data_IF_557903623268
#
_entry.id   IF_557903623268
#
_cell.length_a   1.000
_cell.length_b   1.000
_cell.length_c   1.000
_cell.angle_alpha   90.00
_cell.angle_beta   90.00
_cell.angle_gamma   90.00
#
_symmetry.space_group_name_H-M   'P 1'
#
loop_
_entity.id
_entity.type
_entity.pdbx_description
1 polymer ?
#
# COMPACT_ATOMS: atom_id res chain seq x y z
N UNK A 1 -16.36 -4.59 11.12
CA UNK A 1 -15.16 -3.30 11.10
C UNK A 1 -13.90 -3.43 10.26
N UNK A 2 -13.33 -2.20 9.26
CA UNK A 2 -12.58 -2.40 8.56
C UNK A 2 -11.14 -1.35 9.76
N UNK A 3 -10.21 -1.88 9.32
CA UNK A 3 -9.07 -1.12 10.04
C UNK A 3 -7.92 -0.59 9.02
N UNK A 4 -7.09 0.42 9.70
CA UNK A 4 -6.26 1.32 9.12
C UNK A 4 -4.79 0.93 9.70
N UNK A 5 -4.10 0.67 9.38
CA UNK A 5 -2.19 1.45 9.56
C UNK A 5 -1.82 1.77 9.04
N UNK A 6 -0.71 2.82 9.50
CA UNK A 6 0.42 3.55 8.59
C UNK A 6 1.93 2.75 9.15
N UNK A 7 2.34 2.49 7.48
CA UNK A 7 3.68 1.69 7.98
C UNK A 7 5.02 3.16 7.15
N UNK A 8 4.02 4.13 6.95
CA UNK A 8 4.88 5.43 6.65
C UNK A 8 6.02 5.55 7.42
N UNK A 9 6.86 6.49 7.22
CA UNK A 9 7.98 7.13 7.50
C UNK A 9 8.77 5.83 8.42
N UNK A 10 8.54 4.61 8.38
CA UNK A 10 9.35 3.69 8.59
C UNK A 10 11.09 3.93 7.90
N UNK A 11 11.96 3.20 8.35
CA UNK A 11 13.26 3.33 7.41
C UNK A 11 13.62 2.12 6.65
N UNK A 12 12.10 1.11 6.40
CA UNK A 12 12.37 0.36 5.36
C UNK A 12 12.90 0.54 4.02
N UNK A 13 13.12 1.59 3.35
CA UNK A 13 13.98 1.66 1.74
C UNK A 13 15.38 1.89 2.33
N UNK A 14 15.81 2.68 3.59
CA UNK A 14 17.10 3.09 3.98
C UNK A 14 17.45 1.61 4.72
N UNK A 15 17.10 0.56 5.03
CA UNK A 15 17.96 -0.56 5.80
C UNK A 15 18.70 -1.75 4.58
N UNK A 16 19.81 -1.76 5.03
CA UNK A 16 20.47 -2.41 4.28
C UNK A 16 21.56 -3.11 5.13
N UNK A 17 22.00 -4.46 5.07
CA UNK A 17 22.30 -5.49 5.82
C UNK A 17 23.98 -6.14 4.93
N UNK A 18 24.13 -5.44 4.27
CA UNK A 18 25.79 -5.44 3.31
C UNK A 18 25.05 -6.16 2.04
N UNK A 19 24.11 -6.21 1.46
CA UNK A 19 24.09 -6.77 0.22
C UNK A 19 22.89 -5.60 -0.33
N UNK A 20 22.87 -4.32 -0.02
CA UNK A 20 22.43 -3.14 -0.48
C UNK A 20 20.94 -2.82 -0.12
N UNK A 21 19.96 -1.72 -0.15
CA UNK A 21 19.39 -0.98 0.37
C UNK A 21 17.62 -2.15 -1.04
N UNK A 22 16.59 -2.19 -0.12
CA UNK A 22 15.17 -3.06 -0.36
C UNK A 22 15.18 -1.71 -2.18
N UNK A 23 14.63 -3.05 -3.03
CA UNK A 23 13.75 -1.96 -4.37
C UNK A 23 12.71 -2.28 -3.88
N UNK A 24 12.12 -3.46 -3.57
CA UNK A 24 10.38 -3.07 -2.84
C UNK A 24 10.12 -3.88 -1.57
N UNK A 25 8.97 -3.37 -1.49
CA UNK A 25 8.64 -3.42 0.32
C UNK A 25 7.16 -4.06 0.31
N UNK A 26 7.27 -5.25 0.75
CA UNK A 26 5.85 -5.99 1.18
C UNK A 26 5.19 -7.16 2.12
N UNK A 27 4.11 -6.73 2.56
CA UNK A 27 3.71 -7.07 3.67
C UNK A 27 2.96 -8.86 2.72
N UNK A 28 3.95 -10.08 3.92
CA UNK A 28 2.99 -11.52 4.00
C UNK A 28 1.50 -11.69 4.82
N UNK A 29 1.28 -10.52 5.27
CA UNK A 29 -0.14 -10.54 6.24
C UNK A 29 -1.33 -10.31 5.73
N UNK A 30 -1.62 -11.59 6.16
CA UNK A 30 -3.46 -11.71 5.59
C UNK A 30 -4.42 -11.36 6.55
N UNK A 31 -4.54 -9.58 6.41
CA UNK A 31 -5.59 -8.83 7.15
C UNK A 31 -7.19 -9.47 6.58
N UNK A 32 -8.11 -9.35 6.72
CA UNK A 32 -9.45 -9.24 6.54
C UNK A 32 -9.76 -8.32 6.33
N UNK A 33 -10.16 -7.00 5.57
CA UNK A 33 -10.85 -5.82 5.59
C UNK A 33 -9.69 -4.89 6.25
N UNK A 34 -8.61 -4.67 5.79
CA UNK A 34 -7.72 -3.79 6.36
C UNK A 34 -7.10 -3.20 5.33
N UNK A 35 -6.40 -1.48 5.73
CA UNK A 35 -5.95 -0.75 4.87
C UNK A 35 -4.17 -0.62 5.41
N UNK A 36 -3.34 -0.97 4.49
CA UNK A 36 -1.79 -0.88 5.23
C UNK A 36 -1.18 0.37 3.92
N UNK A 37 -1.12 1.85 4.85
CA UNK A 37 -0.07 2.64 3.92
C UNK A 37 1.23 2.44 4.03
N UNK A 38 2.09 2.39 2.39
CA UNK A 38 3.62 2.88 2.77
C UNK A 38 4.49 3.36 1.91
N UNK A 39 5.42 4.08 2.41
CA UNK A 39 5.59 4.86 1.14
C UNK A 39 6.15 4.33 -0.03
N UNK A 40 6.10 4.95 -1.18
CA UNK A 40 6.87 4.63 -2.35
C UNK A 40 7.99 4.95 -2.26
N UNK A 41 8.84 4.22 -2.82
CA UNK A 41 10.73 3.80 -2.95
C UNK A 41 11.18 5.43 -3.21
N UNK A 42 10.68 6.33 -4.00
CA UNK A 42 10.90 7.54 -4.25
C UNK A 42 10.69 8.76 -3.22
N UNK A 43 9.85 8.10 -1.64
CA UNK A 43 9.59 8.68 -0.64
C UNK A 43 8.62 10.10 -0.98
N UNK A 44 8.30 9.97 -2.73
CA UNK A 44 7.37 11.18 -2.96
C UNK A 44 5.71 10.84 -3.32
N UNK A 45 5.23 9.78 -2.52
CA UNK A 45 3.91 9.42 -2.62
C UNK A 45 4.13 8.22 -1.43
N UNK A 46 2.65 7.56 -1.79
CA UNK A 46 2.34 6.57 -0.59
C UNK A 46 1.51 5.56 -1.14
N UNK A 47 1.70 3.81 -1.26
CA UNK A 47 0.86 2.70 -1.81
C UNK A 47 0.11 2.59 -0.91
N UNK A 48 -1.53 2.39 -0.81
CA UNK A 48 -2.35 1.93 -0.15
C UNK A 48 -2.90 0.19 -0.56
N UNK A 49 -2.46 -0.58 0.14
CA UNK A 49 -2.90 -2.12 0.25
C UNK A 49 -4.15 -2.14 0.85
N UNK A 50 -4.93 -2.74 0.01
CA UNK A 50 -6.51 -2.39 0.48
C UNK A 50 -7.09 -4.28 0.00
N UNK A 51 -7.54 -4.60 1.43
CA UNK A 51 -7.87 -5.93 1.55
C UNK A 51 -9.32 -6.37 1.45
N UNK A 52 -9.94 -6.14 0.61
CA UNK A 52 -11.69 -6.51 0.80
C UNK A 52 -12.41 -7.64 -0.01
N UNK A 53 -13.59 -7.93 -0.22
CA UNK A 53 -13.98 -8.99 -0.63
C UNK A 53 -14.04 -8.68 -2.07
N UNK A 54 -14.00 -9.53 -3.00
CA UNK A 54 -14.24 -9.06 -4.50
C UNK A 54 -15.52 -8.32 -4.93
N UNK A 55 -16.39 -8.39 -4.17
CA UNK A 55 -17.58 -7.30 -4.43
C UNK A 55 -17.54 -6.10 -4.01
N UNK A 56 -16.66 -5.93 -3.01
CA UNK A 56 -16.21 -4.50 -2.35
C UNK A 56 -15.49 -4.10 -3.04
N UNK A 57 -13.88 -4.59 -3.71
CA UNK A 57 -13.24 -4.10 -4.35
C UNK A 57 -13.97 -3.61 -5.67
N UNK A 58 -14.58 -4.40 -6.26
CA UNK A 58 -15.59 -3.85 -7.44
C UNK A 58 -15.93 -2.79 -7.22
N UNK A 59 -16.50 -2.09 -6.06
CA UNK A 59 -17.09 -0.90 -5.51
C UNK A 59 -15.93 0.16 -5.60
N UNK A 60 -14.96 -0.30 -4.98
CA UNK A 60 -13.91 0.61 -4.97
C UNK A 60 -13.00 1.09 -5.90
N UNK A 61 -12.80 0.34 -6.41
CA UNK A 61 -12.46 0.53 -8.20
C UNK A 61 -13.02 1.32 -9.04
N UNK A 62 -14.38 1.23 -8.76
CA UNK A 62 -15.60 2.77 -9.49
C UNK A 62 -15.67 3.85 -8.86
N UNK A 63 -15.42 3.74 -7.60
CA UNK A 63 -15.51 4.78 -7.00
C UNK A 63 -14.94 6.27 -7.38
N UNK A 64 -15.61 6.78 -8.06
CA UNK A 64 -15.46 8.54 -8.75
C UNK A 64 -14.89 9.25 -7.71
N UNK A 65 -14.70 9.36 -6.63
CA UNK A 65 -13.80 9.76 -5.86
C UNK A 65 -12.48 9.31 -5.22
N UNK A 66 -12.54 7.99 -5.28
CA UNK A 66 -11.29 6.91 -5.11
C UNK A 66 -10.37 7.22 -6.53
N UNK A 67 -11.30 7.26 -7.95
CA UNK A 67 -10.58 7.19 -9.04
C UNK A 67 -9.84 9.04 -9.30
N UNK A 68 -9.95 9.89 -8.55
CA UNK A 68 -9.62 11.51 -8.47
C UNK A 68 -8.51 11.34 -7.96
N UNK A 69 -8.51 10.37 -6.92
CA UNK A 69 -7.17 10.93 -6.03
C UNK A 69 -6.30 9.53 -6.04
N UNK A 70 -6.67 8.33 -6.48
CA UNK A 70 -5.40 7.31 -6.20
C UNK A 70 -5.47 6.74 -7.94
N UNK A 71 -4.32 5.61 -8.36
CA UNK A 71 -4.35 5.11 -9.76
C UNK A 71 -4.09 3.40 -8.78
N UNK A 72 -4.60 2.63 -9.49
CA UNK A 72 -4.55 1.31 -9.53
C UNK A 72 -3.09 0.31 -9.84
N UNK A 73 -2.24 1.45 -10.26
CA UNK A 73 -1.16 0.92 -11.43
C UNK A 73 -0.34 0.85 -10.00
N UNK A 74 0.67 -0.31 -9.71
CA UNK A 74 1.82 -0.49 -8.83
C UNK A 74 2.01 0.86 -9.52
N UNK A 75 3.09 1.22 -8.23
CA UNK A 75 4.57 2.31 -8.87
C UNK A 75 5.58 1.34 -8.70
N UNK A 76 6.27 0.22 -9.18
CA UNK A 76 6.97 -0.73 -9.90
C UNK A 76 6.81 -1.74 -10.66
#
# INVERSE_FOLDING_TARGET
MFGFTSWCRFPFYETDFGWGKPIWLGTALRFNRAAFFLDTRDGEGIEAWITLTQKEMAKLEQDPDILAHASFKPSC
#
